data_IF_276029896626
#
_entry.id   IF_276029896626
#
_cell.length_a   1.000
_cell.length_b   1.000
_cell.length_c   1.000
_cell.angle_alpha   90.00
_cell.angle_beta   90.00
_cell.angle_gamma   90.00
#
_symmetry.space_group_name_H-M   'P 1'
#
loop_
_entity.id
_entity.type
_entity.pdbx_description
1 polymer ?
#
# COMPACT_ATOMS: atom_id res chain seq x y z
N UNK A 1 9.87 16.26 -16.74
CA UNK A 1 10.17 16.37 -15.48
C UNK A 1 10.73 14.02 -15.35
N UNK A 2 11.56 14.13 -14.83
CA UNK A 2 11.85 12.60 -14.40
C UNK A 2 11.07 12.35 -13.47
N UNK A 3 10.34 11.11 -13.34
CA UNK A 3 9.65 10.38 -12.17
C UNK A 3 10.17 9.21 -12.17
N UNK A 4 10.45 8.72 -10.89
CA UNK A 4 10.88 7.37 -10.48
C UNK A 4 9.80 6.53 -10.44
N UNK A 5 9.73 5.06 -10.36
CA UNK A 5 8.59 3.83 -10.83
C UNK A 5 8.89 3.36 -9.47
N UNK A 6 8.21 2.64 -8.77
CA UNK A 6 8.31 1.37 -7.92
C UNK A 6 7.93 -0.03 -9.16
N UNK A 7 8.73 -0.91 -8.75
CA UNK A 7 8.37 -2.32 -9.37
C UNK A 7 8.62 -3.26 -8.46
N UNK A 8 7.54 -4.23 -8.41
CA UNK A 8 7.34 -5.35 -7.99
C UNK A 8 7.50 -6.67 -9.11
N UNK A 9 8.63 -7.69 -8.61
CA UNK A 9 8.89 -8.66 -9.31
C UNK A 9 8.85 -8.06 -10.79
N UNK A 10 9.75 -7.40 -11.65
CA UNK A 10 9.78 -6.94 -12.32
C UNK A 10 8.72 -6.30 -13.49
N UNK A 11 7.42 -6.10 -12.38
CA UNK A 11 5.94 -4.98 -13.17
C UNK A 11 6.03 -4.01 -12.11
N UNK A 12 6.27 -2.30 -13.43
CA UNK A 12 6.32 -1.33 -12.64
C UNK A 12 4.99 -1.15 -11.68
N UNK A 13 5.21 -0.24 -11.01
CA UNK A 13 3.92 0.72 -10.77
C UNK A 13 4.42 2.21 -10.16
N UNK A 14 3.42 3.18 -10.75
CA UNK A 14 3.16 4.53 -10.33
C UNK A 14 2.77 5.00 -9.23
N UNK A 15 1.85 4.45 -8.19
CA UNK A 15 1.33 5.40 -6.99
C UNK A 15 1.67 4.59 -5.88
N UNK A 16 1.31 3.48 -5.69
CA UNK A 16 1.46 2.76 -4.88
C UNK A 16 1.16 0.73 -4.99
N UNK A 17 2.42 0.32 -3.96
CA UNK A 17 1.89 -0.85 -4.20
C UNK A 17 1.81 -1.66 -2.85
N UNK A 18 0.73 -2.04 -2.24
CA UNK A 18 0.12 -2.79 -0.96
C UNK A 18 -0.14 -3.74 -1.13
N UNK A 19 0.08 -4.67 0.23
CA UNK A 19 -0.51 -5.91 0.55
C UNK A 19 -1.48 -5.31 1.89
N UNK A 20 -2.52 -6.41 2.03
CA UNK A 20 -3.64 -6.40 3.17
C UNK A 20 -4.46 -5.91 3.00
N UNK A 21 -5.47 -5.07 4.12
CA UNK A 21 -6.29 -4.87 3.94
C UNK A 21 -7.02 -4.41 2.85
N UNK A 22 -5.81 -3.36 2.19
CA UNK A 22 -6.04 -2.81 1.11
C UNK A 22 -6.34 -4.03 -0.27
N UNK A 23 -5.25 -3.94 -0.50
CA UNK A 23 -5.72 -5.45 -1.61
C UNK A 23 -6.23 -6.25 -1.06
N UNK A 24 -7.17 -6.76 -0.36
CA UNK A 24 -8.34 -7.72 -0.13
C UNK A 24 -9.78 -6.57 -0.46
N UNK A 25 -9.39 -5.12 -0.19
CA UNK A 25 -10.56 -4.73 -0.35
C UNK A 25 -10.94 -4.50 -2.37
N UNK A 26 -9.29 -4.23 -2.65
CA UNK A 26 -9.35 -4.15 -4.37
C UNK A 26 -9.88 -4.99 -5.08
N UNK A 27 -9.19 -6.76 -4.15
CA UNK A 27 -9.37 -8.07 -4.81
C UNK A 27 -11.02 -7.73 -4.75
N UNK A 28 -11.69 -7.72 -3.79
CA UNK A 28 -13.29 -7.92 -3.52
C UNK A 28 -14.12 -6.82 -4.42
N UNK A 29 -13.46 -5.36 -4.68
CA UNK A 29 -14.39 -4.66 -5.77
C UNK A 29 -14.42 -4.64 -7.07
N UNK A 30 -13.19 -5.55 -7.59
CA UNK A 30 -12.68 -6.45 -8.65
C UNK A 30 -13.57 -7.27 -9.23
N UNK A 31 -13.96 -7.99 -8.22
CA UNK A 31 -15.01 -9.27 -8.52
C UNK A 31 -16.36 -8.36 -7.99
N UNK A 32 -16.75 -7.49 -7.96
CA UNK A 32 -17.84 -6.83 -7.60
C UNK A 32 -18.68 -6.59 -9.68
N UNK A 33 -19.46 -7.69 -9.81
CA UNK A 33 -20.40 -7.30 -10.97
C UNK A 33 -21.93 -6.88 -10.80
N UNK A 34 -21.54 -5.68 -9.79
CA UNK A 34 -22.52 -3.95 -9.65
C UNK A 34 -22.51 -3.24 -10.17
N UNK A 35 -23.59 -3.15 -11.36
CA UNK A 35 -23.50 -2.01 -12.22
C UNK A 35 -23.54 -0.48 -11.60
N UNK A 36 -24.15 -0.86 -10.14
CA UNK A 36 -24.45 0.48 -9.52
C UNK A 36 -23.19 1.25 -8.71
N UNK A 37 -22.33 0.35 -7.93
CA UNK A 37 -21.30 0.51 -7.16
C UNK A 37 -20.24 0.07 -7.59
N UNK A 38 -19.81 1.63 -8.61
CA UNK A 38 -18.40 1.50 -9.12
C UNK A 38 -17.52 2.77 -8.30
N UNK A 39 -16.47 2.60 -8.81
CA UNK A 39 -15.29 3.61 -8.22
C UNK A 39 -15.39 4.10 -6.45
N UNK A 40 -15.44 4.85 -6.24
CA UNK A 40 -15.51 5.49 -4.25
C UNK A 40 -16.27 4.66 -3.67
N UNK A 41 -17.55 4.69 -4.14
CA UNK A 41 -18.72 3.87 -3.65
C UNK A 41 -19.02 2.48 -3.02
N UNK A 42 -17.81 1.29 -4.41
CA UNK A 42 -17.63 0.57 -4.22
C UNK A 42 -16.45 -0.10 -3.28
N UNK A 43 -15.39 0.95 -3.26
CA UNK A 43 -14.27 0.80 -2.54
C UNK A 43 -15.10 0.70 -1.14
N UNK A 44 -15.87 1.83 -0.92
CA UNK A 44 -16.14 2.44 0.71
C UNK A 44 -16.74 0.97 1.18
N UNK A 45 -17.57 0.29 0.59
CA UNK A 45 -18.47 -0.91 0.79
C UNK A 45 -17.47 -1.88 1.16
N UNK A 46 -16.61 -2.15 0.03
CA UNK A 46 -15.65 -3.36 0.26
C UNK A 46 -14.77 -2.85 1.45
N UNK A 47 -14.19 -1.67 1.80
CA UNK A 47 -14.03 -1.59 3.06
C UNK A 47 -14.58 -1.75 4.24
N UNK A 48 -15.68 -1.24 4.02
CA UNK A 48 -16.66 -1.17 4.97
C UNK A 48 -16.86 -3.26 5.75
N UNK A 49 -16.72 -3.32 4.52
CA UNK A 49 -16.75 -5.38 4.79
C UNK A 49 -15.74 -6.23 5.56
N UNK A 50 -14.58 -5.81 4.40
CA UNK A 50 -13.56 -6.14 5.26
C UNK A 50 -12.66 -5.74 6.59
N UNK A 51 -13.14 -4.43 6.85
CA UNK A 51 -12.97 -4.29 7.99
C UNK A 51 -13.38 -5.03 9.38
N UNK A 52 -14.39 -5.84 8.92
CA UNK A 52 -14.79 -7.16 9.67
C UNK A 52 -14.04 -8.10 9.64
N UNK A 53 -13.83 -8.77 8.51
CA UNK A 53 -13.35 -10.20 8.57
C UNK A 53 -12.17 -9.95 8.10
N UNK A 54 -11.33 -9.32 7.84
CA UNK A 54 -9.86 -9.19 7.52
C UNK A 54 -9.02 -9.69 8.68
N UNK A 55 -8.17 -10.57 8.56
CA UNK A 55 -6.86 -11.39 8.99
C UNK A 55 -5.76 -10.87 8.70
N UNK A 56 -4.83 -9.74 9.56
CA UNK A 56 -4.03 -9.38 9.41
C UNK A 56 -3.02 -10.84 9.00
N UNK A 57 -1.80 -10.70 8.08
CA UNK A 57 -1.05 -11.68 7.48
C UNK A 57 0.18 -11.48 8.07
N UNK A 58 1.24 -12.84 9.13
CA UNK A 58 1.87 -12.26 9.13
C UNK A 58 3.23 -12.38 8.28
N UNK A 59 4.14 -11.15 8.41
CA UNK A 59 5.21 -10.38 7.01
C UNK A 59 6.18 -10.53 7.74
N UNK A 60 7.11 -11.08 7.26
CA UNK A 60 9.31 -10.76 7.01
C UNK A 60 9.40 -9.56 6.26
N UNK A 61 9.76 -8.74 6.32
CA UNK A 61 10.35 -8.15 5.31
C UNK A 61 11.65 -7.22 5.67
N UNK A 62 12.35 -7.49 4.54
CA UNK A 62 14.20 -7.62 4.58
C UNK A 62 14.30 -6.57 3.66
N UNK A 63 14.94 -5.39 4.04
CA UNK A 63 15.31 -4.22 2.86
C UNK A 63 16.75 -3.37 3.72
N UNK A 64 17.07 -2.34 3.08
CA UNK A 64 18.00 -1.14 3.05
C UNK A 64 17.53 -0.47 5.04
N UNK A 65 16.60 -0.83 5.23
CA UNK A 65 15.92 -0.48 6.83
C UNK A 65 16.52 -1.73 7.67
N UNK A 66 16.81 -2.71 7.23
CA UNK A 66 16.78 -4.12 8.29
C UNK A 66 16.08 -4.94 8.07
N UNK A 67 15.31 -5.64 9.14
CA UNK A 67 14.80 -6.58 9.59
C UNK A 67 13.65 -5.84 10.23
N UNK A 68 12.09 -6.70 9.24
CA UNK A 68 10.53 -5.80 10.60
C UNK A 68 10.14 -7.13 10.03
N UNK A 69 9.65 -7.91 11.47
CA UNK A 69 8.71 -8.76 10.97
C UNK A 69 7.08 -8.70 11.94
N UNK A 70 6.29 -9.81 11.88
CA UNK A 70 4.90 -9.32 12.64
C UNK A 70 3.66 -9.39 11.51
N UNK A 71 2.50 -8.86 12.44
CA UNK A 71 1.37 -9.15 11.95
C UNK A 71 0.93 -7.45 11.40
N UNK A 72 0.52 -7.12 10.29
CA UNK A 72 0.12 -5.84 9.35
C UNK A 72 -1.16 -6.23 8.48
N UNK A 73 -2.06 -5.20 9.49
CA UNK A 73 -3.40 -4.84 8.90
C UNK A 73 -2.91 -4.07 7.11
N UNK A 74 -1.95 -3.51 7.18
CA UNK A 74 -1.40 -2.87 6.23
C UNK A 74 -0.23 -2.36 5.75
N UNK A 75 0.60 -2.95 4.38
CA UNK A 75 1.81 -2.97 4.49
C UNK A 75 1.98 -2.07 2.59
N UNK A 76 1.56 -0.83 2.68
CA UNK A 76 1.84 0.14 1.11
C UNK A 76 3.07 0.89 1.27
N UNK A 77 3.81 0.42 0.38
CA UNK A 77 4.96 1.22 -0.82
C UNK A 77 4.52 1.72 -1.40
N UNK A 78 4.60 3.12 -1.11
CA UNK A 78 4.90 4.43 -1.73
C UNK A 78 5.48 4.98 -2.62
N UNK A 79 5.17 5.35 -4.13
CA UNK A 79 6.43 6.38 -4.76
C UNK A 79 5.53 7.51 -4.43
N UNK A 80 4.32 7.23 -4.62
CA UNK A 80 3.61 9.12 -4.41
C UNK A 80 2.87 9.35 -2.99
N UNK A 81 3.09 10.43 -2.54
CA UNK A 81 2.03 11.26 -1.21
C UNK A 81 0.97 10.67 -1.36
N UNK A 82 0.20 10.29 -1.94
CA UNK A 82 -0.83 9.63 -2.22
C UNK A 82 -1.72 9.26 -3.55
N UNK A 83 -2.97 8.49 -2.84
CA UNK A 83 -3.16 7.44 -3.79
C UNK A 83 -5.06 7.09 -3.78
N UNK A 84 -5.75 6.67 -4.80
CA UNK A 84 -7.09 6.58 -4.59
C UNK A 84 -7.96 7.81 -4.40
N UNK A 85 -7.49 8.83 -4.77
CA UNK A 85 -8.63 10.04 -5.05
C UNK A 85 -7.92 10.96 -4.07
N UNK A 86 -7.05 10.85 -3.73
CA UNK A 86 -5.80 12.26 -3.17
C UNK A 86 -5.52 11.63 -1.20
N UNK A 87 -5.98 10.23 -1.58
CA UNK A 87 -5.76 9.93 -0.04
C UNK A 87 -4.48 9.67 0.35
N UNK A 88 -3.78 10.40 1.38
CA UNK A 88 -2.71 11.06 1.62
C UNK A 88 -1.84 9.69 2.38
N UNK A 89 -1.76 8.23 2.11
CA UNK A 89 -0.99 7.25 2.98
C UNK A 89 0.69 7.18 3.49
N UNK A 90 1.15 7.85 2.83
CA UNK A 90 2.51 8.31 2.89
C UNK A 90 2.99 10.00 2.42
N UNK A 91 2.77 10.91 3.29
CA UNK A 91 2.47 11.94 2.88
C UNK A 91 3.75 12.81 2.85
N UNK A 92 4.79 11.79 2.94
CA UNK A 92 6.34 12.83 2.67
C UNK A 92 6.93 11.67 1.38
N UNK A 93 6.06 11.15 0.64
CA UNK A 93 6.92 10.45 -0.45
C UNK A 93 6.78 11.34 -1.67
N UNK A 94 7.81 11.32 -2.25
CA UNK A 94 8.48 11.77 -3.18
C UNK A 94 9.07 11.33 -4.45
N UNK A 95 8.39 11.57 -5.21
CA UNK A 95 8.19 10.23 -6.48
C UNK A 95 10.03 10.76 -7.65
N UNK A 96 10.80 11.31 -7.11
CA UNK A 96 11.69 11.75 -7.55
C UNK A 96 13.26 11.51 -6.65
N UNK A 97 13.13 11.03 -5.59
CA UNK A 97 14.57 10.91 -4.71
C UNK A 97 15.04 10.13 -4.84
N UNK A 98 14.48 8.43 -5.51
CA UNK A 98 15.15 7.80 -5.84
C UNK A 98 14.57 6.46 -4.66
N UNK A 99 13.48 6.85 -3.91
CA UNK A 99 13.06 6.14 -2.46
C UNK A 99 11.66 5.85 -2.70
N UNK A 100 11.43 4.61 -2.01
CA UNK A 100 9.77 4.34 -1.37
C UNK A 100 10.06 4.37 -0.05
N UNK A 101 8.42 4.79 -0.05
CA UNK A 101 8.13 4.59 1.80
C UNK A 101 7.12 3.81 1.99
N UNK A 102 7.46 2.85 2.50
CA UNK A 102 7.02 2.02 3.70
C UNK A 102 6.17 2.35 4.51
N UNK A 103 5.10 2.62 4.24
CA UNK A 103 3.52 2.33 5.33
C UNK A 103 3.33 0.94 5.93
N UNK A 104 3.66 0.97 7.35
CA UNK A 104 2.79 -0.21 8.10
C UNK A 104 2.24 0.18 8.95
N UNK A 105 0.97 -0.64 9.35
CA UNK A 105 -0.25 -0.41 10.33
C UNK A 105 -0.12 -2.04 10.71
N UNK A 106 0.26 -1.80 12.26
CA UNK A 106 0.28 -3.08 12.99
C UNK A 106 -1.18 -3.72 13.10
N UNK A 107 -1.56 -4.75 13.43
CA UNK A 107 -3.16 -5.65 13.94
C UNK A 107 -3.33 -5.18 14.94
N UNK A 108 -4.21 -4.93 15.27
CA UNK A 108 -5.24 -4.34 16.32
C UNK A 108 -6.45 -4.83 16.31
N UNK A 109 -6.95 -5.03 17.99
CA UNK A 109 -8.45 -4.95 18.07
C UNK A 109 -8.94 -4.02 17.60
N UNK A 110 -10.29 -4.15 16.45
CA UNK A 110 -11.07 -2.92 15.48
C UNK A 110 -11.42 -2.17 16.45
N UNK A 111 -11.82 -2.35 17.86
CA UNK A 111 -12.06 -0.63 18.63
C UNK A 111 -10.70 0.33 18.10
N UNK A 112 -9.40 -0.08 17.69
CA UNK A 112 -8.14 0.48 17.77
C UNK A 112 -8.15 0.92 16.16
N UNK A 113 -8.54 0.15 15.24
CA UNK A 113 -8.17 -0.38 14.01
C UNK A 113 -8.80 1.08 13.45
N UNK A 114 -10.34 0.79 13.56
CA UNK A 114 -11.44 1.67 12.62
C UNK A 114 -11.19 2.96 12.88
N UNK A 115 -10.93 3.52 13.67
CA UNK A 115 -10.25 5.07 14.13
C UNK A 115 -9.12 5.14 13.37
N UNK A 116 -8.57 4.73 13.29
CA UNK A 116 -7.19 4.65 12.59
C UNK A 116 -6.86 4.50 11.74
N UNK A 117 -7.67 3.28 10.70
CA UNK A 117 -8.12 3.95 8.87
C UNK A 117 -8.52 4.52 9.02
N UNK A 118 -10.13 5.20 9.46
CA UNK A 118 -10.48 6.41 9.29
C UNK A 118 -9.72 7.83 9.20
N UNK A 119 -8.77 7.88 10.53
CA UNK A 119 -7.39 8.82 10.61
C UNK A 119 -6.82 8.50 8.65
N UNK A 120 -6.36 7.49 8.61
CA UNK A 120 -5.55 7.28 7.62
C UNK A 120 -5.66 7.97 6.25
N UNK A 121 -7.03 7.94 6.14
CA UNK A 121 -8.02 8.75 4.75
C UNK A 121 -7.62 10.64 4.78
N UNK A 122 -7.55 10.67 5.79
CA UNK A 122 -6.96 12.01 6.09
C UNK A 122 -5.75 12.55 6.43
N UNK A 123 -4.62 11.37 6.63
CA UNK A 123 -3.39 11.94 6.51
C UNK A 123 -3.24 11.71 8.01
N UNK A 124 -4.38 11.38 8.93
CA UNK A 124 -3.80 11.70 10.25
C UNK A 124 -2.84 10.54 11.25
N UNK A 125 -3.36 9.60 10.53
CA UNK A 125 -2.31 8.38 11.11
C UNK A 125 -0.91 8.32 11.17
N UNK A 126 0.02 9.56 11.00
CA UNK A 126 1.25 9.72 10.71
C UNK A 126 1.39 10.05 12.23
N UNK A 127 2.10 9.34 12.98
CA UNK A 127 3.01 9.55 14.53
C UNK A 127 1.88 8.78 15.50
N UNK A 128 1.39 8.11 14.61
CA UNK A 128 -0.08 7.57 15.89
C UNK A 128 0.76 6.32 15.75
N UNK A 129 0.67 5.19 17.26
CA UNK A 129 1.45 4.21 18.15
C UNK A 129 0.11 2.86 16.65
N UNK A 130 1.18 1.79 16.48
CA UNK A 130 1.14 0.68 15.55
C UNK A 130 1.43 1.40 13.77
N UNK A 131 1.38 2.60 14.32
CA UNK A 131 1.91 2.80 12.47
C UNK A 131 3.13 3.14 12.53
N UNK A 132 4.14 2.79 11.71
CA UNK A 132 5.37 2.75 11.21
C UNK A 132 5.64 3.04 9.45
N UNK A 133 6.63 4.03 9.30
CA UNK A 133 7.45 4.85 8.12
C UNK A 133 8.48 3.97 7.99
N UNK A 134 9.18 3.71 6.89
CA UNK A 134 10.18 3.29 6.50
C UNK A 134 10.38 3.72 5.14
N UNK A 135 11.65 3.68 4.53
CA UNK A 135 12.30 4.27 3.50
C UNK A 135 13.50 3.23 3.04
N UNK A 136 13.04 2.95 1.86
CA UNK A 136 14.07 1.65 1.12
C UNK A 136 13.96 2.31 -0.50
N UNK A 137 15.34 1.83 -0.72
CA UNK A 137 15.39 1.66 -2.41
C UNK A 137 15.09 0.37 -2.66
N UNK A 138 14.97 -0.86 -1.99
CA UNK A 138 14.89 -2.53 -2.30
C UNK A 138 14.38 -3.01 -1.39
N UNK A 139 13.60 -3.76 -1.22
CA UNK A 139 13.24 -4.40 0.42
C UNK A 139 12.56 -5.90 -0.36
N UNK A 140 12.14 -7.43 0.07
CA UNK A 140 11.78 -8.29 -0.03
C UNK A 140 10.58 -8.48 1.19
N UNK A 141 9.42 -8.68 0.52
CA UNK A 141 8.27 -9.03 1.43
C UNK A 141 8.00 -10.56 1.32
N UNK A 142 7.85 -11.85 2.86
CA UNK A 142 7.35 -12.87 2.44
C UNK A 142 6.39 -12.98 3.86
N UNK A 143 5.84 -14.18 3.55
CA UNK A 143 4.62 -14.62 4.32
C UNK A 143 4.56 -16.24 4.16
N UNK A 144 4.20 -16.57 5.25
CA UNK A 144 3.72 -18.61 5.40
C UNK A 144 2.96 -19.14 3.98
N UNK A 145 1.88 -18.33 4.10
CA UNK A 145 0.93 -18.79 2.25
C UNK A 145 1.06 -17.28 1.28
N UNK A 146 1.46 -17.65 0.27
CA UNK A 146 1.25 -16.48 -0.73
C UNK A 146 -0.01 -15.46 -0.53
N UNK A 147 0.45 -14.58 -0.31
CA UNK A 147 -0.85 -13.06 -0.03
C UNK A 147 -0.43 -12.22 -1.43
N UNK A 148 -1.30 -11.79 -1.96
CA UNK A 148 -1.98 -10.96 -3.53
C UNK A 148 -1.49 -9.56 -2.67
N UNK A 149 -0.38 -8.59 -3.75
CA UNK A 149 -0.07 -7.52 -4.05
C UNK A 149 -1.15 -7.00 -4.80
N UNK A 150 -1.22 -5.90 -4.55
CA UNK A 150 -2.00 -4.82 -5.04
C UNK A 150 -1.28 -3.36 -5.72
N UNK A 151 -1.08 -3.52 -7.11
CA UNK A 151 -0.65 -1.90 -7.02
C UNK A 151 -1.09 -0.72 -8.36
N UNK A 152 -1.55 0.29 -7.63
CA UNK A 152 -2.21 1.16 -8.86
C UNK A 152 -3.69 0.41 -9.20
N UNK A 153 -4.24 -0.07 -8.36
CA UNK A 153 -5.73 -0.86 -8.57
C UNK A 153 -5.89 -1.95 -9.38
N UNK A 154 -4.66 -2.45 -9.47
CA UNK A 154 -5.09 -4.18 -10.76
C UNK A 154 -3.44 -4.97 -9.25
N UNK A 155 -4.08 -6.33 -9.70
CA UNK A 155 -3.21 -7.66 -8.97
C UNK A 155 -1.82 -7.37 -9.88
N UNK A 156 -0.87 -7.35 -9.30
CA UNK A 156 0.53 -7.29 -9.28
C UNK A 156 1.40 -8.51 -9.28
N UNK A 157 1.04 -9.06 -8.46
CA UNK A 157 2.26 -10.01 -7.85
C UNK A 157 1.52 -10.79 -6.61
N UNK A 158 2.03 -12.00 -6.70
CA UNK A 158 1.78 -12.74 -4.73
C UNK A 158 2.77 -12.69 -3.92
N UNK A 159 3.10 -13.13 -2.73
CA UNK A 159 4.41 -13.35 -2.06
C UNK A 159 5.14 -14.34 -2.24
N UNK A 160 6.58 -14.76 -1.99
CA UNK A 160 7.30 -13.61 -1.98
C UNK A 160 7.32 -13.02 -2.87
N UNK A 161 7.60 -11.45 -2.59
CA UNK A 161 7.31 -10.03 -3.99
C UNK A 161 8.99 -9.42 -3.46
N UNK A 162 9.92 -9.47 -4.24
CA UNK A 162 10.75 -8.00 -4.71
C UNK A 162 10.40 -7.36 -5.15
N UNK A 163 10.01 -5.88 -4.02
CA UNK A 163 9.76 -4.44 -4.41
C UNK A 163 11.30 -3.56 -4.11
N UNK A 164 11.69 -2.60 -5.10
CA UNK A 164 12.38 -1.95 -5.70
C UNK A 164 12.11 -0.21 -6.34
N UNK A 165 13.05 0.68 -6.35
CA UNK A 165 12.59 2.08 -6.82
C UNK A 165 13.15 2.00 -8.12
N UNK A 166 12.65 1.89 -9.40
CA UNK A 166 13.61 2.64 -10.57
C UNK A 166 13.89 4.03 -10.91
N UNK A 167 14.74 4.54 -10.32
CA UNK A 167 15.09 5.98 -10.66
C UNK A 167 14.82 6.47 -11.75
N UNK A 168 14.76 7.68 -11.89
CA UNK A 168 14.01 8.13 -13.11
C UNK A 168 13.45 7.66 -14.57
N UNK A 169 12.46 6.78 -14.30
CA UNK A 169 12.16 5.62 -15.04
C UNK A 169 11.71 5.89 -16.24
N UNK A 170 10.67 7.46 -16.33
CA UNK A 170 9.49 7.63 -17.25
C UNK A 170 9.71 9.67 -16.73
N UNK A 171 10.28 10.24 -18.63
CA UNK A 171 9.85 11.08 -18.45
C UNK A 171 8.13 11.68 -18.60
N UNK A 172 7.78 12.86 -17.53
CA UNK A 172 6.37 13.03 -17.72
C UNK A 172 6.46 14.88 -18.12
N UNK A 173 5.49 14.70 -18.73
CA UNK A 173 5.06 16.56 -18.64
C UNK A 173 4.33 17.23 -17.85
N UNK A 174 4.59 18.21 -17.22
CA UNK A 174 4.10 19.07 -15.76
C UNK A 174 4.24 20.12 -16.68
N UNK A 175 2.97 20.76 -15.58
CA UNK A 175 2.70 22.32 -15.65
C UNK A 175 3.76 22.97 -15.46
N UNK A 176 4.39 24.10 -16.17
CA UNK A 176 5.27 25.33 -16.08
C UNK A 176 5.25 25.82 -14.42
#
# INVERSE_FOLDING_TARGET
>A
MALDLGRVNGRCFCTVATMGFDAAVSRYVDGLRVPLLTGTRAYLFGAARMVLTFRAPHLILEGDFGHVEGRFVLATTANTATYGGSMPIAPAAVPTDGMLDLCLIDDAPRRRLVPLLARAVRGRHVGRPGVRFLRTRRFRIESADPRELWADGEWIANTPAQIEVVPAAVDVMAPA
#
